data_IF_089910692649
#
_entry.id   IF_089910692649
#
_cell.length_a   1.000
_cell.length_b   1.000
_cell.length_c   1.000
_cell.angle_alpha   90.00
_cell.angle_beta   90.00
_cell.angle_gamma   90.00
#
_symmetry.space_group_name_H-M   'P 1'
#
loop_
_entity.id
_entity.type
_entity.pdbx_description
1 polymer ?
#
# COMPACT_ATOMS: atom_id res chain seq x y z
N UNK A 1 -8.48 -18.28 6.62
CA UNK A 1 -7.91 -17.50 7.90
C UNK A 1 -6.87 -16.31 7.21
N UNK A 2 -6.55 -15.24 7.79
CA UNK A 2 -5.40 -14.64 7.59
C UNK A 2 -4.73 -15.25 8.57
N UNK A 3 -3.43 -15.28 8.01
CA UNK A 3 -1.76 -15.07 8.84
C UNK A 3 -1.00 -14.30 8.94
N UNK A 4 -0.81 -13.19 9.78
CA UNK A 4 -0.19 -12.29 9.92
C UNK A 4 1.24 -13.04 9.82
N UNK A 5 2.18 -12.04 8.41
CA UNK A 5 3.48 -13.10 7.82
C UNK A 5 4.51 -12.20 8.62
N UNK A 6 4.15 -10.97 8.40
CA UNK A 6 4.91 -9.72 9.28
C UNK A 6 5.06 -8.45 9.37
N UNK A 7 5.61 -8.07 9.97
CA UNK A 7 5.87 -6.30 9.65
C UNK A 7 7.19 -6.10 9.78
N UNK A 8 7.29 -4.16 9.73
CA UNK A 8 8.25 -3.55 9.84
C UNK A 8 8.21 -2.26 10.36
N UNK A 9 8.86 -2.25 11.55
CA UNK A 9 8.77 -0.81 11.82
C UNK A 9 9.87 -0.15 11.91
N UNK A 10 9.79 0.75 11.12
CA UNK A 10 10.71 1.99 11.20
C UNK A 10 10.77 3.37 12.14
N UNK A 11 11.86 3.72 12.74
CA UNK A 11 11.63 5.07 13.66
C UNK A 11 13.00 5.96 13.16
N UNK A 12 13.38 6.82 12.55
CA UNK A 12 13.91 7.95 12.17
C UNK A 12 14.03 9.42 13.03
N UNK A 13 14.66 9.78 13.72
CA UNK A 13 14.62 10.83 14.43
C UNK A 13 15.75 11.96 13.67
N UNK A 14 15.42 12.44 13.69
CA UNK A 14 16.61 13.82 12.77
C UNK A 14 16.43 15.17 13.87
N UNK A 15 17.76 15.24 14.41
CA UNK A 15 18.27 16.49 15.17
C UNK A 15 18.87 17.46 14.41
N UNK A 16 18.45 18.71 14.56
CA UNK A 16 19.41 20.00 13.63
C UNK A 16 19.50 21.01 14.82
N UNK A 17 20.40 21.31 15.09
CA UNK A 17 20.78 22.49 15.81
C UNK A 17 21.81 23.46 15.40
N UNK A 18 21.28 24.63 14.82
CA UNK A 18 21.72 26.03 15.06
C UNK A 18 22.48 26.48 16.09
N UNK A 19 23.63 27.04 16.02
CA UNK A 19 23.37 28.28 17.03
C UNK A 19 24.36 29.39 16.77
N UNK A 20 24.78 30.52 17.34
CA UNK A 20 25.63 31.51 17.09
C UNK A 20 26.51 31.23 17.68
N UNK A 21 28.05 30.66 16.91
CA UNK A 21 29.23 30.82 17.75
C UNK A 21 29.40 32.13 18.74
N UNK A 22 30.26 31.89 19.77
CA UNK A 22 30.24 32.63 21.22
C UNK A 22 29.05 32.63 21.93
N UNK A 23 28.17 33.33 21.45
CA UNK A 23 26.84 33.14 22.60
C UNK A 23 26.02 32.33 22.82
N UNK A 24 25.37 31.20 22.01
CA UNK A 24 25.14 30.17 21.72
C UNK A 24 25.71 29.28 23.39
N UNK A 25 26.95 29.29 23.45
CA UNK A 25 27.70 28.48 24.48
C UNK A 25 27.93 29.31 25.96
N UNK A 26 27.17 30.41 26.12
CA UNK A 26 26.84 31.24 27.54
C UNK A 26 25.66 30.21 28.12
N UNK A 27 26.50 29.99 29.43
CA UNK A 27 25.65 29.25 30.68
C UNK A 27 24.47 29.90 31.10
N UNK A 28 23.04 29.64 31.57
CA UNK A 28 22.22 30.56 31.27
C UNK A 28 21.43 31.20 30.61
N UNK A 29 22.00 31.80 29.57
CA UNK A 29 21.31 32.39 28.45
C UNK A 29 21.85 32.17 27.10
N UNK A 30 22.44 31.06 26.82
CA UNK A 30 23.18 30.36 25.61
C UNK A 30 21.38 29.72 24.63
N UNK A 31 20.86 29.09 25.24
CA UNK A 31 19.38 28.88 24.90
C UNK A 31 18.67 29.75 23.98
N UNK A 32 18.64 30.88 24.11
CA UNK A 32 18.26 32.41 23.55
C UNK A 32 18.42 32.16 22.06
N UNK A 33 19.88 32.06 21.67
CA UNK A 33 21.00 32.11 20.42
C UNK A 33 21.26 30.76 19.82
N UNK A 34 20.21 29.87 20.34
CA UNK A 34 19.92 28.68 20.22
C UNK A 34 18.69 27.86 19.46
N UNK A 35 18.85 27.29 18.31
CA UNK A 35 17.71 27.15 17.76
C UNK A 35 17.61 25.60 17.14
N UNK A 36 16.80 24.65 17.86
CA UNK A 36 17.06 23.29 17.76
C UNK A 36 15.62 23.02 17.26
N UNK A 37 15.57 21.59 16.26
CA UNK A 37 14.85 21.31 15.08
C UNK A 37 14.38 19.83 15.72
N UNK A 38 13.90 19.49 16.36
CA UNK A 38 13.81 17.99 16.77
C UNK A 38 12.65 17.39 15.75
N UNK A 39 12.79 16.28 14.94
CA UNK A 39 11.92 15.52 14.14
C UNK A 39 12.14 13.94 14.34
N UNK A 40 10.68 13.61 14.58
CA UNK A 40 10.87 12.29 14.62
C UNK A 40 9.85 11.98 13.78
N UNK A 41 10.15 10.62 12.82
CA UNK A 41 9.27 10.05 12.06
C UNK A 41 9.43 8.31 12.41
N UNK A 42 7.93 7.98 12.15
CA UNK A 42 7.38 6.46 12.68
C UNK A 42 6.78 5.97 11.74
N UNK A 43 7.27 5.08 10.94
CA UNK A 43 6.24 4.24 9.80
C UNK A 43 6.47 2.70 10.01
N UNK A 44 5.22 2.32 10.14
CA UNK A 44 4.58 1.07 10.49
C UNK A 44 4.20 -0.28 8.96
N UNK A 45 5.12 -0.93 8.67
CA UNK A 45 4.31 -1.73 7.67
C UNK A 45 3.86 -3.04 8.15
N UNK A 46 3.03 -3.44 7.70
CA UNK A 46 1.94 -4.78 8.29
C UNK A 46 2.01 -5.35 6.71
N UNK A 47 2.41 -6.76 6.81
CA UNK A 47 1.83 -7.47 5.49
C UNK A 47 1.17 -8.74 6.19
N UNK A 48 -0.22 -8.50 5.02
CA UNK A 48 -0.60 -10.03 5.57
C UNK A 48 -1.39 -10.98 4.08
N UNK A 49 -1.28 -12.33 4.32
CA UNK A 49 -1.73 -13.23 3.76
C UNK A 49 -2.98 -13.93 3.56
N UNK A 50 -3.55 -14.22 3.24
CA UNK A 50 -4.86 -15.23 3.28
C UNK A 50 -5.01 -16.20 2.21
N UNK A 51 -4.33 -17.52 2.62
CA UNK A 51 -4.02 -18.63 1.63
C UNK A 51 -5.92 -19.01 1.64
N UNK A 52 -6.39 -19.61 0.22
CA UNK A 52 -7.62 -20.47 -0.05
C UNK A 52 -6.85 -21.51 -0.87
N UNK A 53 -7.89 -22.33 -0.25
CA UNK A 53 -7.72 -24.11 -0.59
C UNK A 53 -8.67 -24.24 -1.76
N UNK A 54 -8.83 -24.56 -2.55
CA UNK A 54 -9.39 -25.33 -3.77
C UNK A 54 -9.38 -26.93 -3.86
N UNK A 55 -10.59 -27.95 -3.29
CA UNK A 55 -10.48 -29.37 -3.11
C UNK A 55 -10.73 -29.52 -4.75
N UNK A 56 -11.89 -28.99 -5.67
CA UNK A 56 -11.59 -29.77 -7.03
C UNK A 56 -12.08 -28.65 -8.17
N UNK A 57 -11.98 -29.11 -9.61
CA UNK A 57 -11.90 -28.42 -10.68
C UNK A 57 -13.07 -27.62 -11.00
N UNK A 58 -14.46 -28.29 -10.68
CA UNK A 58 -15.59 -27.73 -10.48
C UNK A 58 -15.93 -26.82 -9.76
N UNK A 59 -15.17 -26.63 -8.75
CA UNK A 59 -15.58 -25.40 -7.67
C UNK A 59 -14.57 -24.49 -7.94
N UNK A 60 -13.38 -24.44 -8.80
CA UNK A 60 -12.88 -23.51 -9.20
C UNK A 60 -13.54 -23.00 -10.14
N UNK A 61 -13.81 -23.49 -11.17
CA UNK A 61 -14.78 -23.14 -12.58
C UNK A 61 -16.09 -22.13 -12.11
N UNK A 62 -16.83 -22.19 -10.76
CA UNK A 62 -17.50 -21.46 -10.34
C UNK A 62 -17.16 -20.22 -9.86
N UNK A 63 -16.00 -20.42 -8.90
CA UNK A 63 -15.29 -19.38 -8.37
C UNK A 63 -14.81 -18.20 -9.40
N UNK A 64 -14.42 -18.45 -10.41
CA UNK A 64 -13.82 -18.03 -11.51
C UNK A 64 -15.42 -17.48 -12.17
N UNK A 65 -16.55 -17.62 -12.36
CA UNK A 65 -17.50 -17.21 -13.01
C UNK A 65 -18.25 -16.31 -11.98
N UNK A 66 -18.30 -16.42 -10.75
CA UNK A 66 -18.74 -15.63 -9.78
C UNK A 66 -17.73 -14.54 -9.55
N UNK A 67 -16.36 -14.53 -9.48
CA UNK A 67 -15.75 -13.32 -9.84
C UNK A 67 -15.52 -12.64 -10.81
N UNK A 68 -16.00 -13.04 -12.22
CA UNK A 68 -16.10 -12.20 -13.45
C UNK A 68 -17.53 -11.64 -13.44
N UNK A 69 -18.78 -11.85 -12.98
CA UNK A 69 -19.88 -11.84 -13.14
C UNK A 69 -19.76 -9.88 -11.70
N UNK A 70 -18.99 -10.33 -10.79
CA UNK A 70 -18.74 -9.09 -9.39
C UNK A 70 -18.14 -8.22 -9.92
N UNK A 71 -16.75 -8.71 -10.90
CA UNK A 71 -15.81 -7.54 -11.57
C UNK A 71 -16.35 -6.55 -12.26
N UNK A 72 -17.78 -7.56 -13.06
CA UNK A 72 -18.25 -6.80 -14.46
C UNK A 72 -19.14 -5.75 -13.22
N UNK A 73 -19.85 -6.18 -12.44
CA UNK A 73 -21.05 -5.17 -11.28
C UNK A 73 -19.81 -3.96 -10.77
N UNK A 74 -19.15 -4.53 -10.61
CA UNK A 74 -17.94 -3.04 -10.41
C UNK A 74 -17.66 -2.10 -11.08
N UNK A 75 -17.57 -2.33 -12.27
CA UNK A 75 -17.25 -1.77 -13.39
C UNK A 75 -18.06 -0.75 -13.59
N UNK A 76 -19.59 -1.56 -13.67
CA UNK A 76 -21.03 -0.60 -14.32
C UNK A 76 -21.51 0.37 -13.04
N UNK A 77 -21.39 -0.03 -11.76
CA UNK A 77 -21.35 0.50 -10.45
C UNK A 77 -20.35 2.02 -10.44
N UNK A 78 -18.55 1.74 -10.64
CA UNK A 78 -18.15 2.58 -10.36
C UNK A 78 -17.82 3.53 -11.80
N UNK A 79 -18.79 3.64 -12.91
CA UNK A 79 -18.79 4.61 -13.90
C UNK A 79 -17.30 4.79 -14.30
N UNK A 80 -16.97 3.56 -15.10
CA UNK A 80 -15.79 4.04 -15.86
C UNK A 80 -16.12 4.03 -17.55
N UNK A 81 -16.83 5.01 -17.85
CA UNK A 81 -16.96 5.74 -18.65
C UNK A 81 -15.88 6.48 -18.79
N UNK A 82 -14.56 5.89 -19.86
CA UNK A 82 -13.34 6.91 -20.32
C UNK A 82 -12.10 6.47 -21.18
N UNK A 83 -11.57 5.05 -20.48
CA UNK A 83 -10.05 4.97 -20.56
C UNK A 83 -9.83 3.35 -21.70
N UNK A 84 -11.06 2.40 -21.72
CA UNK A 84 -10.30 1.22 -22.62
C UNK A 84 -11.08 1.09 -23.69
N UNK A 85 -10.74 2.65 -25.00
CA UNK A 85 -11.23 2.04 -25.81
C UNK A 85 -9.77 1.73 -26.70
N UNK A 86 -8.45 2.13 -26.21
CA UNK A 86 -6.94 1.98 -26.24
C UNK A 86 -6.52 0.66 -26.10
N UNK A 87 -6.91 -0.35 -25.66
CA UNK A 87 -6.83 -1.41 -24.88
C UNK A 87 -8.02 -2.37 -25.74
N UNK A 88 -8.55 -2.26 -26.38
CA UNK A 88 -9.84 -3.32 -27.15
C UNK A 88 -8.76 -3.92 -28.84
N UNK A 89 -7.87 -4.18 -28.64
CA UNK A 89 -7.23 -4.44 -30.03
C UNK A 89 -6.10 -5.58 -29.69
N UNK A 90 -6.53 -6.30 -28.80
CA UNK A 90 -5.50 -7.69 -28.22
C UNK A 90 -6.47 -8.61 -27.32
N UNK A 91 -7.12 -9.55 -27.99
CA UNK A 91 -7.01 -11.06 -28.24
C UNK A 91 -7.53 -11.48 -26.92
N UNK A 92 -8.75 -11.87 -25.93
CA UNK A 92 -8.99 -12.62 -25.22
C UNK A 92 -10.22 -13.12 -25.71
N UNK A 93 -9.75 -14.52 -26.70
CA UNK A 93 -10.65 -15.37 -27.29
C UNK A 93 -11.14 -16.23 -26.38
N UNK A 94 -12.70 -16.35 -26.30
CA UNK A 94 -12.92 -17.19 -24.94
C UNK A 94 -12.29 -18.58 -24.71
N UNK A 95 -11.53 -19.19 -23.85
CA UNK A 95 -10.40 -20.51 -23.92
C UNK A 95 -12.29 -21.36 -23.84
N UNK A 96 -12.45 -22.44 -24.44
CA UNK A 96 -13.39 -23.56 -24.91
C UNK A 96 -13.21 -24.23 -23.67
N UNK A 97 -14.24 -24.73 -23.28
CA UNK A 97 -14.47 -25.84 -21.97
C UNK A 97 -13.49 -27.25 -22.83
N UNK A 98 -12.45 -27.61 -22.42
CA UNK A 98 -11.92 -28.76 -22.58
C UNK A 98 -12.90 -29.90 -22.56
N UNK A 99 -13.21 -30.89 -23.93
CA UNK A 99 -13.32 -32.30 -23.27
C UNK A 99 -12.89 -33.03 -22.20
#
# INVERSE_FOLDING_TARGET
QSIMMGGLIKKGSNNVESKIPLLGDIPGVGWLFKYGKKSNAKTELLVMITPYVIESDDVLAQYIKKFQEKTQGLRQGLGVKGSTAALSGKTDKPVPPGE
#
